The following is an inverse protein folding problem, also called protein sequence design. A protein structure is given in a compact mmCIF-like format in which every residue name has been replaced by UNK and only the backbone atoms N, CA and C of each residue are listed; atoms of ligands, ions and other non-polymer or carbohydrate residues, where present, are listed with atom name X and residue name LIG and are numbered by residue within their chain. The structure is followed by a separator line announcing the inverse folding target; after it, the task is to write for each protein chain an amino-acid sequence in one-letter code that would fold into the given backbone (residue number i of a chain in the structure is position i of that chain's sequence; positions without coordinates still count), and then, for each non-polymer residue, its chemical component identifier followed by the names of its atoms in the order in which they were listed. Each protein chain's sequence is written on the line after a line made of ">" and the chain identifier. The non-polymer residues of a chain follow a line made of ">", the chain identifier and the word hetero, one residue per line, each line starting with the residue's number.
data_IF_444245958412
#
_entry.id   IF_444245958412
#
_cell.length_a   1.000
_cell.length_b   1.000
_cell.length_c   1.000
_cell.angle_alpha   90.00
_cell.angle_beta   90.00
_cell.angle_gamma   90.00
#
_symmetry.space_group_name_H-M   'P 1'
#
loop_
_entity.id
_entity.type
_entity.pdbx_description
1 polymer ?
#
# COMPACT_ATOMS: atom_id res chain seq x y z
N UNK A 1 -22.95 21.86 -42.53
CA UNK A 1 -22.05 22.05 -43.74
C UNK A 1 -20.69 21.49 -43.11
N UNK A 2 -20.41 20.54 -44.05
CA UNK A 2 -19.42 19.73 -43.98
C UNK A 2 -19.40 18.21 -42.35
N UNK A 3 -19.54 16.82 -43.68
CA UNK A 3 -19.59 15.93 -43.32
C UNK A 3 -18.49 15.57 -42.78
N UNK A 4 -18.34 14.45 -41.85
CA UNK A 4 -17.90 12.99 -42.86
C UNK A 4 -18.10 11.78 -41.90
N UNK A 5 -18.92 11.32 -42.13
CA UNK A 5 -19.34 10.00 -41.70
C UNK A 5 -18.24 9.18 -41.91
N UNK A 6 -17.20 8.21 -41.09
CA UNK A 6 -16.74 7.38 -40.94
C UNK A 6 -17.19 6.15 -40.72
N UNK A 7 -17.90 4.94 -41.67
CA UNK A 7 -17.96 3.59 -41.01
C UNK A 7 -16.52 3.15 -40.80
N UNK A 8 -16.40 2.28 -39.79
CA UNK A 8 -15.76 0.97 -39.81
C UNK A 8 -16.38 0.01 -39.10
N UNK A 9 -16.81 -0.81 -39.91
CA UNK A 9 -17.20 -2.06 -40.32
C UNK A 9 -15.57 -3.27 -38.88
N UNK A 10 -16.57 -4.04 -38.20
CA UNK A 10 -16.45 -5.08 -37.10
C UNK A 10 -15.12 -5.91 -38.80
N UNK A 11 -13.96 -6.29 -37.58
CA UNK A 11 -12.84 -6.96 -37.84
C UNK A 11 -12.98 -7.47 -36.33
N UNK A 12 -12.22 -8.70 -36.03
CA UNK A 12 -12.27 -9.11 -34.82
C UNK A 12 -10.85 -9.24 -34.05
N UNK A 13 -10.28 -9.10 -32.59
CA UNK A 13 -9.57 -9.09 -32.13
C UNK A 13 -8.08 -8.11 -32.58
N UNK A 14 -8.53 -6.62 -31.57
CA UNK A 14 -7.49 -5.70 -31.83
C UNK A 14 -7.59 -4.34 -30.60
N UNK A 15 -6.87 -5.14 -29.45
CA UNK A 15 -6.01 -4.12 -28.28
C UNK A 15 -6.14 -2.54 -29.01
N UNK A 16 -7.34 -1.54 -28.41
CA UNK A 16 -6.91 -0.05 -29.12
C UNK A 16 -7.48 0.80 -27.77
N UNK A 17 -6.03 1.15 -27.28
CA UNK A 17 -6.69 2.29 -25.74
C UNK A 17 -7.64 3.54 -26.22
N UNK A 18 -8.68 3.25 -26.14
CA UNK A 18 -9.75 4.31 -26.20
C UNK A 18 -9.38 5.68 -25.16
N UNK A 19 -8.86 6.64 -25.46
CA UNK A 19 -8.57 7.62 -24.30
C UNK A 19 -10.19 8.65 -24.44
N UNK A 20 -10.98 8.62 -23.89
CA UNK A 20 -11.91 9.85 -23.91
C UNK A 20 -11.32 10.99 -22.52
N UNK A 21 -11.16 11.66 -23.23
CA UNK A 21 -10.76 13.54 -23.18
C UNK A 21 -12.36 14.63 -22.91
N UNK A 22 -12.74 14.22 -21.80
CA UNK A 22 -13.60 15.25 -21.04
C UNK A 22 -12.85 16.58 -20.75
N UNK A 23 -13.88 17.34 -21.07
CA UNK A 23 -13.73 19.07 -21.34
C UNK A 23 -13.00 19.59 -20.39
N UNK A 24 -12.87 19.16 -18.97
CA UNK A 24 -12.85 19.33 -17.50
C UNK A 24 -11.81 18.91 -16.96
N UNK A 25 -10.65 18.38 -17.60
CA UNK A 25 -8.87 17.53 -17.94
C UNK A 25 -9.29 16.30 -16.05
N UNK A 26 -10.21 15.82 -16.38
CA UNK A 26 -9.97 14.14 -15.82
C UNK A 26 -10.06 13.58 -16.87
N UNK A 27 -8.75 12.89 -16.97
CA UNK A 27 -8.71 11.60 -17.69
C UNK A 27 -9.23 10.39 -16.85
N UNK A 28 -10.40 10.20 -17.21
CA UNK A 28 -10.88 8.87 -17.15
C UNK A 28 -10.27 7.91 -17.97
N UNK A 29 -8.88 7.45 -17.14
CA UNK A 29 -8.60 5.95 -17.49
C UNK A 29 -9.50 5.28 -17.81
N UNK A 30 -9.77 4.57 -18.79
CA UNK A 30 -10.14 3.49 -19.14
C UNK A 30 -11.18 2.41 -17.91
N UNK A 31 -11.71 2.79 -17.27
CA UNK A 31 -12.01 1.75 -15.88
C UNK A 31 -12.10 0.15 -16.21
N UNK A 32 -12.21 -0.24 -17.50
CA UNK A 32 -11.94 -1.47 -17.87
C UNK A 32 -10.78 -2.60 -17.70
N UNK A 33 -9.58 -1.56 -17.95
CA UNK A 33 -8.34 -2.31 -17.60
C UNK A 33 -7.50 -2.35 -16.52
N UNK A 34 -7.96 -0.83 -15.38
CA UNK A 34 -7.53 -0.51 -14.02
C UNK A 34 -7.92 -1.75 -13.00
N UNK A 35 -9.26 -1.18 -12.97
CA UNK A 35 -10.07 -1.57 -11.93
C UNK A 35 -10.15 -3.40 -11.45
N UNK A 36 -9.83 -3.94 -12.37
CA UNK A 36 -9.54 -5.34 -12.14
C UNK A 36 -8.46 -6.18 -11.36
N UNK A 37 -7.37 -5.58 -11.73
CA UNK A 37 -6.31 -6.11 -11.37
C UNK A 37 -5.41 -5.45 -10.41
N UNK A 38 -5.44 -3.32 -9.77
CA UNK A 38 -4.94 -2.85 -9.12
C UNK A 38 -5.58 -2.88 -7.69
N UNK A 39 -7.25 -2.37 -8.15
CA UNK A 39 -7.26 -1.89 -6.66
C UNK A 39 -8.02 -2.40 -5.75
N UNK A 40 -8.51 -4.21 -5.81
CA UNK A 40 -8.67 -4.78 -4.66
C UNK A 40 -7.53 -5.56 -4.49
N UNK A 41 -6.02 -5.46 -4.75
CA UNK A 41 -5.36 -6.46 -4.40
C UNK A 41 -4.42 -6.11 -3.44
N UNK A 42 -3.53 -4.78 -3.85
CA UNK A 42 -2.76 -3.92 -3.54
C UNK A 42 -3.00 -3.34 -1.63
N UNK A 43 -4.51 -3.02 -1.78
CA UNK A 43 -5.20 -2.51 -0.38
C UNK A 43 -4.94 -3.85 0.87
N UNK A 44 -5.70 -4.85 -0.04
CA UNK A 44 -5.49 -6.44 0.78
C UNK A 44 -4.38 -7.04 1.12
N UNK A 45 -3.24 -6.78 0.03
CA UNK A 45 -1.76 -7.21 0.98
C UNK A 45 -1.22 -6.32 2.10
N UNK A 46 -1.39 -4.90 1.48
CA UNK A 46 -0.83 -4.47 2.42
C UNK A 46 -1.16 -4.74 3.99
N UNK A 47 -2.49 -4.07 3.69
CA UNK A 47 -3.78 -5.17 5.13
C UNK A 47 -3.60 -6.62 5.96
N UNK A 48 -2.88 -7.40 5.26
CA UNK A 48 -2.92 -8.47 5.20
C UNK A 48 -1.31 -8.28 5.98
N UNK A 49 -0.69 -7.31 5.40
CA UNK A 49 1.11 -7.71 6.29
C UNK A 49 0.66 -7.36 7.67
N UNK A 50 0.23 -6.09 7.45
CA UNK A 50 -0.40 -5.09 8.43
C UNK A 50 -0.66 -5.76 9.85
N UNK A 51 -2.22 -6.08 9.54
CA UNK A 51 -2.93 -7.19 10.09
C UNK A 51 -2.32 -8.24 10.83
N UNK A 52 -1.67 -9.06 10.25
CA UNK A 52 -0.69 -10.31 10.98
C UNK A 52 0.33 -9.88 11.42
N UNK A 53 1.11 -8.82 11.30
CA UNK A 53 2.44 -8.78 12.16
C UNK A 53 2.60 -7.48 13.25
N UNK A 54 1.27 -6.32 12.88
CA UNK A 54 1.52 -5.60 14.20
C UNK A 54 0.20 -5.13 14.88
N UNK A 55 -1.24 -5.60 13.50
CA UNK A 55 -2.47 -5.62 14.59
C UNK A 55 -2.81 -6.64 15.37
N UNK A 56 -2.29 -7.87 15.02
CA UNK A 56 -2.94 -8.89 15.80
C UNK A 56 -3.06 -9.12 16.97
N UNK A 57 -1.98 -8.51 17.86
CA UNK A 57 -1.88 -8.43 19.23
C UNK A 57 -2.98 -7.67 19.77
N UNK A 58 -2.75 -6.70 18.88
CA UNK A 58 -3.72 -5.54 19.65
C UNK A 58 -4.89 -5.99 19.34
N UNK A 59 -5.43 -6.52 18.51
CA UNK A 59 -7.06 -7.31 17.99
C UNK A 59 -7.43 -8.54 19.34
N UNK A 60 -6.34 -8.86 19.93
CA UNK A 60 -6.21 -10.18 20.69
C UNK A 60 -6.29 -11.75 20.25
N UNK A 61 -5.74 -11.70 18.64
CA UNK A 61 -5.55 -12.46 17.49
C UNK A 61 -3.40 -12.45 18.02
N UNK A 62 -3.56 -14.21 17.67
CA UNK A 62 -2.36 -14.41 17.35
C UNK A 62 -1.64 -13.65 15.96
N UNK A 63 -0.03 -13.49 16.45
CA UNK A 63 0.47 -13.34 14.58
C UNK A 63 0.25 -14.37 13.66
N UNK A 64 0.51 -14.24 12.60
CA UNK A 64 0.27 -15.21 11.65
C UNK A 64 1.48 -15.23 10.34
N UNK A 65 2.69 -15.31 10.33
CA UNK A 65 3.70 -14.58 9.57
C UNK A 65 3.87 -15.64 8.20
N UNK A 66 2.94 -16.79 8.24
CA UNK A 66 2.58 -17.53 6.78
C UNK A 66 1.75 -17.02 5.99
N UNK A 67 0.62 -15.75 6.59
CA UNK A 67 -0.14 -15.10 5.73
C UNK A 67 0.68 -13.65 5.55
N UNK A 68 1.24 -13.29 6.68
CA UNK A 68 2.01 -12.18 6.34
C UNK A 68 3.17 -12.12 4.75
N UNK A 69 3.55 -13.49 4.83
CA UNK A 69 4.51 -13.94 4.07
C UNK A 69 3.55 -13.77 2.51
N UNK A 70 2.58 -14.32 2.44
CA UNK A 70 1.79 -14.54 1.30
C UNK A 70 1.50 -13.44 1.14
N UNK A 71 0.86 -12.19 1.66
CA UNK A 71 1.15 -10.89 1.97
C UNK A 71 1.98 -10.37 0.68
N UNK A 72 3.36 -10.10 1.54
CA UNK A 72 4.49 -9.87 0.86
C UNK A 72 5.16 -10.34 -0.34
N UNK A 73 4.56 -11.47 -1.03
CA UNK A 73 4.70 -12.03 -1.78
C UNK A 73 3.71 -11.51 -3.35
N UNK A 74 2.24 -11.25 -2.82
CA UNK A 74 1.58 -10.45 -3.73
C UNK A 74 1.82 -8.95 -3.91
N UNK A 75 1.90 -8.48 -2.32
CA UNK A 75 3.06 -6.73 -2.67
C UNK A 75 3.84 -6.40 -3.51
N UNK A 76 4.86 -7.41 -3.35
CA UNK A 76 5.98 -7.58 -3.83
C UNK A 76 5.62 -7.45 -5.92
N UNK A 77 4.84 -8.42 -6.45
CA UNK A 77 4.39 -8.70 -7.61
C UNK A 77 3.48 -7.61 -8.12
N UNK A 78 2.68 -6.89 -7.16
CA UNK A 78 1.74 -5.42 -7.27
C UNK A 78 2.83 -4.31 -7.77
N UNK A 79 3.82 -4.43 -6.99
CA UNK A 79 5.01 -3.41 -6.62
C UNK A 79 5.94 -3.27 -7.95
N UNK A 80 6.33 -4.31 -8.53
CA UNK A 80 7.05 -4.54 -9.43
C UNK A 80 6.39 -4.79 -10.43
N UNK A 81 4.95 -4.63 -10.75
CA UNK A 81 4.38 -3.98 -11.96
C UNK A 81 3.97 -2.81 -11.63
N UNK A 82 3.43 -2.02 -10.65
CA UNK A 82 3.30 -0.34 -10.66
C UNK A 82 5.00 0.07 -11.65
N UNK A 83 6.32 0.15 -10.87
CA UNK A 83 7.11 0.59 -11.51
C UNK A 83 7.71 -0.02 -13.07
N UNK A 84 7.78 -1.11 -13.33
CA UNK A 84 7.74 -1.99 -14.47
C UNK A 84 6.35 -1.74 -15.61
N UNK A 85 5.49 -1.27 -15.51
CA UNK A 85 4.19 -1.00 -16.57
C UNK A 85 3.86 0.36 -16.67
N UNK A 86 3.44 0.81 -15.13
CA UNK A 86 2.48 1.87 -15.02
C UNK A 86 2.76 3.30 -14.77
N UNK A 87 4.03 3.32 -14.23
CA UNK A 87 5.48 4.12 -13.75
C UNK A 87 6.36 4.33 -14.89
N UNK A 88 6.04 4.01 -16.52
CA UNK A 88 7.04 4.22 -17.79
C UNK A 88 6.90 5.43 -18.09
N UNK A 89 7.79 6.17 -18.93
CA UNK A 89 7.71 7.57 -19.76
C UNK A 89 8.41 8.52 -18.85
N UNK A 90 8.27 9.80 -18.93
CA UNK A 90 8.81 11.05 -18.57
C UNK A 90 8.09 11.95 -17.59
N UNK A 91 7.00 11.55 -17.28
CA UNK A 91 5.94 11.59 -16.34
C UNK A 91 6.00 11.20 -15.04
N UNK A 92 5.28 12.68 -14.54
CA UNK A 92 5.68 11.94 -12.61
C UNK A 92 4.21 11.03 -12.24
N UNK A 93 3.52 10.67 -12.85
CA UNK A 93 2.17 9.99 -12.45
C UNK A 93 2.49 8.53 -13.48
N UNK A 94 1.01 7.76 -13.07
CA UNK A 94 0.85 6.73 -13.46
C UNK A 94 0.28 6.83 -14.97
N UNK A 95 0.48 5.79 -16.05
CA UNK A 95 0.63 6.52 -17.54
C UNK A 95 1.45 7.59 -17.92
N UNK A 96 2.64 7.85 -17.18
CA UNK A 96 3.21 8.88 -17.90
C UNK A 96 2.70 10.63 -17.61
N UNK A 97 1.57 10.33 -16.38
CA UNK A 97 0.67 11.89 -16.24
C UNK A 97 1.85 12.88 -15.79
N UNK A 98 1.58 14.10 -16.09
CA UNK A 98 2.50 15.21 -15.31
C UNK A 98 1.30 15.83 -14.40
N UNK A 99 0.03 14.90 -13.71
CA UNK A 99 -0.60 15.42 -12.95
C UNK A 99 -1.32 14.54 -11.84
N UNK A 100 -1.21 14.27 -10.82
CA UNK A 100 -1.50 13.50 -10.09
C UNK A 100 -3.85 13.00 -10.43
N UNK A 101 -3.78 11.53 -10.84
CA UNK A 101 -4.97 11.13 -11.13
C UNK A 101 -5.79 10.51 -10.01
N UNK A 102 -6.77 10.16 -9.78
CA UNK A 102 -7.75 9.65 -8.75
C UNK A 102 -7.07 8.07 -8.76
N UNK A 103 -6.09 7.31 -9.45
CA UNK A 103 -6.08 5.98 -9.61
C UNK A 103 -4.37 6.21 -8.79
N UNK A 104 -3.54 7.45 -9.05
CA UNK A 104 -2.59 7.47 -8.07
C UNK A 104 -2.81 7.86 -6.82
N UNK A 105 -3.71 8.73 -5.99
CA UNK A 105 -4.62 8.95 -5.02
C UNK A 105 -4.65 7.85 -4.34
N UNK A 106 -5.63 7.08 -4.71
CA UNK A 106 -6.21 5.53 -4.38
C UNK A 106 -4.92 4.14 -3.85
N UNK A 107 -4.06 4.44 -4.82
CA UNK A 107 -3.06 3.25 -4.86
C UNK A 107 -1.64 3.88 -3.58
N UNK A 108 -1.60 5.18 -3.89
CA UNK A 108 -0.63 5.79 -2.68
C UNK A 108 -1.18 5.76 -1.37
N UNK A 109 -2.25 5.99 -1.32
CA UNK A 109 -3.25 5.78 0.12
C UNK A 109 -3.35 4.25 0.44
N UNK A 110 -3.61 3.53 -0.13
CA UNK A 110 -3.25 2.18 -0.33
C UNK A 110 -2.19 1.25 0.55
N UNK A 111 -0.73 1.88 0.06
CA UNK A 111 0.46 1.54 0.20
C UNK A 111 1.20 2.20 1.59
N UNK A 112 0.83 3.56 2.00
CA UNK A 112 0.43 4.55 3.24
C UNK A 112 0.02 3.14 4.34
N UNK A 113 -0.75 2.21 4.39
CA UNK A 113 -1.14 1.56 5.18
C UNK A 113 0.30 0.90 6.01
N UNK A 114 1.24 0.86 5.15
CA UNK A 114 2.49 -0.36 5.64
C UNK A 114 3.30 0.34 6.51
N UNK A 115 2.96 1.88 6.84
CA UNK A 115 3.56 2.99 7.37
C UNK A 115 3.51 2.61 9.20
N UNK A 116 2.48 1.53 9.35
CA UNK A 116 2.06 1.32 10.78
C UNK A 116 3.11 0.12 10.81
N UNK A 117 3.92 -0.62 10.02
CA UNK A 117 5.18 -1.05 10.07
C UNK A 117 6.23 -1.10 11.08
N UNK A 118 7.13 -1.13 11.47
CA UNK A 118 8.88 -0.62 11.85
C UNK A 118 9.18 -0.06 10.50
N UNK A 119 10.17 0.75 10.37
CA UNK A 119 10.85 1.23 9.80
C UNK A 119 12.09 0.55 8.99
N UNK A 120 12.52 -0.34 9.91
CA UNK A 120 13.56 -1.68 8.72
C UNK A 120 12.40 -2.29 8.30
N UNK A 121 11.15 -3.09 8.58
CA UNK A 121 10.68 -3.76 7.87
C UNK A 121 9.35 -3.24 6.72
N UNK A 122 9.34 -1.65 6.89
CA UNK A 122 8.72 -0.82 5.19
C UNK A 122 9.73 -0.59 4.50
N UNK A 123 11.18 -0.25 4.65
CA UNK A 123 12.65 0.31 4.16
C UNK A 123 12.58 -1.61 3.84
N UNK A 124 12.53 -2.73 4.19
CA UNK A 124 12.32 -4.05 3.09
C UNK A 124 11.10 -4.31 2.20
N UNK A 125 10.50 -3.69 2.07
CA UNK A 125 9.42 -4.24 1.49
C UNK A 125 9.17 -2.61 0.29
N UNK A 126 9.42 -1.43 0.83
CA UNK A 126 9.52 -0.59 -0.60
C UNK A 126 10.63 -0.45 -1.24
N UNK A 127 12.24 -0.63 -0.07
CA UNK A 127 13.33 -0.15 -0.59
C UNK A 127 13.75 -0.37 -1.98
N UNK A 128 13.28 -1.81 -2.57
CA UNK A 128 13.64 -2.30 -3.91
C UNK A 128 13.09 -1.44 -4.86
N UNK A 129 12.06 -0.54 -5.12
CA UNK A 129 11.13 0.14 -5.71
C UNK A 129 11.35 1.68 -5.31
N UNK A 130 12.33 2.15 -6.31
CA UNK A 130 12.55 3.27 -6.18
C UNK A 130 12.10 4.38 -6.88
N UNK A 131 10.90 3.83 -7.98
CA UNK A 131 10.36 5.18 -8.87
C UNK A 131 8.79 4.90 -8.21
N UNK A 132 8.65 4.01 -7.65
CA UNK A 132 7.63 3.60 -6.76
C UNK A 132 7.51 4.75 -5.38
N UNK A 133 8.48 4.73 -4.58
CA UNK A 133 9.10 5.40 -3.30
C UNK A 133 8.77 7.01 -4.00
N UNK A 134 9.68 7.46 -5.13
CA UNK A 134 10.10 8.95 -5.69
C UNK A 134 8.09 9.20 -6.12
N UNK A 135 7.50 8.46 -6.86
CA UNK A 135 5.99 8.55 -7.37
C UNK A 135 4.87 8.82 -5.98
N UNK A 136 5.29 7.92 -5.30
CA UNK A 136 4.15 7.87 -3.44
C UNK A 136 4.54 9.75 -3.13
N UNK A 137 5.80 10.03 -3.44
CA UNK A 137 6.44 11.08 -2.42
C UNK A 137 5.89 12.15 -3.83
N UNK A 138 5.87 12.36 -4.71
CA UNK A 138 5.55 13.10 -6.02
C UNK A 138 4.01 13.34 -6.02
N UNK A 139 2.73 12.02 -5.40
CA UNK A 139 1.39 11.94 -5.33
C UNK A 139 1.55 12.64 -3.82
N UNK A 140 1.61 12.57 -2.76
CA UNK A 140 1.32 13.22 -1.38
C UNK A 140 1.76 14.63 -1.70
N UNK A 141 3.22 15.21 -2.44
CA UNK A 141 3.08 16.77 -2.46
C UNK A 141 2.25 17.02 -3.75
N UNK A 142 1.61 16.83 -4.22
CA UNK A 142 0.82 17.61 -5.70
C UNK A 142 -0.73 17.58 -4.51
N UNK A 143 -1.05 16.34 -4.08
CA UNK A 143 -2.44 16.59 -2.93
C UNK A 143 -2.06 17.38 -1.50
N UNK A 144 -1.21 17.65 -1.18
CA UNK A 144 -1.13 18.47 -0.02
C UNK A 144 -1.80 19.71 0.02
N UNK A 145 -2.19 20.24 1.03
CA UNK A 145 -1.77 19.27 2.41
C UNK A 145 -3.12 18.65 2.84
N UNK A 146 -4.21 18.20 1.89
CA UNK A 146 -5.45 17.90 2.22
C UNK A 146 -4.77 16.02 2.54
N UNK A 147 -3.78 15.69 1.46
CA UNK A 147 -3.20 14.15 1.81
C UNK A 147 -2.90 13.77 3.12
N UNK A 148 -1.70 14.80 3.72
CA UNK A 148 -1.06 14.84 5.39
C UNK A 148 -2.78 14.88 6.60
N UNK A 149 -3.66 15.69 5.68
CA UNK A 149 -4.78 15.78 6.98
C UNK A 149 -5.23 14.38 7.10
N UNK A 150 -5.94 13.99 6.05
CA UNK A 150 -6.50 12.53 5.83
C UNK A 150 -5.93 11.17 6.73
N UNK A 151 -4.18 11.08 6.54
CA UNK A 151 -3.46 10.33 6.76
C UNK A 151 -3.12 10.39 8.15
N UNK A 152 -3.45 11.56 8.77
CA UNK A 152 -3.34 11.99 10.76
C UNK A 152 -3.52 11.06 11.41
N UNK A 153 -4.27 10.15 11.00
CA UNK A 153 -5.27 9.29 12.22
C UNK A 153 -3.96 7.77 11.84
N UNK A 154 -3.84 7.47 10.85
CA UNK A 154 -2.76 6.70 10.49
C UNK A 154 -1.63 6.87 11.48
N UNK A 155 -0.65 8.03 10.84
CA UNK A 155 0.52 8.76 11.99
C UNK A 155 0.29 8.88 13.45
N UNK A 156 -0.42 8.86 13.66
CA UNK A 156 -1.39 8.62 15.39
C UNK A 156 -0.91 7.30 15.71
N UNK A 157 -1.57 6.53 14.80
CA UNK A 157 -1.61 5.17 15.38
C UNK A 157 -0.04 4.46 15.28
N UNK A 158 0.15 4.64 14.04
CA UNK A 158 1.67 4.35 14.05
C UNK A 158 2.72 4.52 15.25
N UNK A 159 2.53 5.95 15.43
CA UNK A 159 3.23 6.37 16.95
C UNK A 159 2.96 5.61 18.14
N UNK A 160 2.03 5.12 17.90
CA UNK A 160 1.51 4.43 19.68
C UNK A 160 1.97 2.74 19.25
N UNK A 161 1.50 2.36 18.12
CA UNK A 161 1.84 0.98 17.60
C UNK A 161 3.81 0.88 18.23
N UNK A 162 4.26 1.90 17.95
CA UNK A 162 5.94 2.13 17.74
C UNK A 162 6.44 2.80 19.44
N UNK A 163 5.67 3.11 20.09
CA UNK A 163 5.93 3.50 21.42
C UNK A 163 6.18 2.32 22.53
N UNK A 164 7.59 2.48 22.65
CA UNK A 164 8.39 1.14 23.86
C UNK A 164 7.49 0.78 24.87
N UNK A 165 6.91 1.53 25.51
CA UNK A 165 6.23 2.16 26.77
C UNK A 165 4.40 0.43 26.38
N UNK A 166 4.13 0.43 25.18
CA UNK A 166 2.95 -0.66 24.99
C UNK A 166 3.96 -2.40 24.55
N UNK A 167 5.05 -2.24 24.29
CA UNK A 167 5.90 -3.34 24.12
C UNK A 167 6.25 -4.31 25.42
N UNK A 168 6.57 -3.50 26.38
CA UNK A 168 7.13 -3.82 27.54
C UNK A 168 5.80 -4.51 28.78
N UNK A 169 4.32 -4.14 28.56
CA UNK A 169 3.56 -4.84 29.53
C UNK A 169 2.69 -6.16 28.92
N UNK A 170 3.20 -6.76 27.66
CA UNK A 170 2.83 -8.48 28.06
C UNK A 170 4.25 -9.69 28.28
N UNK A 171 5.08 -8.95 28.73
CA UNK A 171 6.34 -9.84 29.32
C UNK A 171 6.74 -10.13 30.68
N UNK A 172 5.48 -9.58 31.79
CA UNK A 172 6.22 -9.75 33.16
C UNK A 172 4.97 -10.18 33.82
N UNK A 173 4.80 -11.47 33.63
CA UNK A 173 3.76 -12.08 34.16
C UNK A 173 4.14 -14.02 34.27
N UNK A 174 5.36 -14.53 34.46
CA UNK A 174 5.84 -15.99 34.66
C UNK A 174 6.79 -16.13 35.04
N UNK A 175 7.24 -16.13 36.48
CA UNK A 175 8.16 -16.41 36.86
C UNK A 175 7.97 -16.63 38.28
N UNK A 176 7.40 -18.10 38.44
CA UNK A 176 7.11 -18.48 39.32
C UNK A 176 8.48 -19.08 40.61
N UNK A 177 8.35 -18.11 41.40
CA UNK A 177 9.61 -18.07 42.40
C UNK A 177 9.29 -19.66 43.24
N UNK A 178 10.27 -20.67 42.73
CA UNK A 178 9.79 -22.46 43.49
C UNK A 178 10.99 -22.71 43.17
N UNK A 179 12.29 -22.40 44.24
CA UNK A 179 12.80 -22.93 44.97
C UNK A 179 14.24 -22.59 45.69
N UNK A 180 13.50 -22.40 46.64
CA UNK A 180 14.23 -21.82 48.12
C UNK A 180 13.58 -22.68 49.35
N UNK A 181 13.89 -23.77 49.23
CA UNK A 181 14.38 -24.48 51.12
C UNK A 181 14.56 -25.89 50.46
N UNK A 182 15.57 -26.29 50.77
CA UNK A 182 16.20 -27.52 51.64
C UNK A 182 17.34 -27.21 52.47
N UNK A 183 17.07 -26.75 53.97
CA UNK A 183 18.31 -26.61 54.75
C UNK A 183 19.32 -27.43 54.71
N UNK A 184 20.54 -27.07 54.31
CA UNK A 184 21.22 -27.36 55.67
C UNK A 184 21.41 -26.97 56.93
N UNK A 185 21.32 -27.94 58.12
CA UNK A 185 21.80 -27.69 59.38
C UNK A 185 22.16 -29.27 60.03
N UNK A 186 23.14 -29.04 60.27
CA UNK A 186 23.84 -30.24 61.34
C UNK A 186 24.51 -31.40 60.75
#
# INVERSE_FOLDING_TARGET
>A
MFTREVRYTRCWIGITPTYVVDQDNVCFVSYDMFFPFVDQSLMLYASTIVRNTVLAPVLGRPLNPEAAAEGEKFLSASLSKIESVWLKGNGRFLLGGNQPSIADLSLVCDIMQLELLGETERNRLLGPYKEVQQWIENTRNATNPRFDEVHKILMKAKEKLQNPRLKGANNEGGESDMKRTLHSRI
#
